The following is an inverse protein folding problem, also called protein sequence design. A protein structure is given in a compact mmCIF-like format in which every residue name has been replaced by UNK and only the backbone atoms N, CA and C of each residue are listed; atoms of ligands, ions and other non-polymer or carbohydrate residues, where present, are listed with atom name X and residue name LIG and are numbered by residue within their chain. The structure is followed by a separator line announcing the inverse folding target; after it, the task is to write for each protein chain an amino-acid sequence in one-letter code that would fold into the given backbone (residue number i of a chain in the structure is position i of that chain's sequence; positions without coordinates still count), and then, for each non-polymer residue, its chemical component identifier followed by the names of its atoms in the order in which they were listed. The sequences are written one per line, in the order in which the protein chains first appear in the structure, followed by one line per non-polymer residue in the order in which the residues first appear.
data_IF_696575854274
#
_entry.id   IF_696575854274
#
_cell.length_a   1.000
_cell.length_b   1.000
_cell.length_c   1.000
_cell.angle_alpha   90.00
_cell.angle_beta   90.00
_cell.angle_gamma   90.00
#
_symmetry.space_group_name_H-M   'P 1'
#
loop_
_entity.id
_entity.type
_entity.pdbx_description
1 polymer ?
#
# COMPACT_ATOMS: atom_id res chain seq x y z
N UNK A 1 -28.89 28.36 80.23
CA UNK A 1 -28.54 27.05 80.14
C UNK A 1 -29.43 26.20 79.26
N UNK A 2 -29.14 25.70 77.74
CA UNK A 2 -27.72 25.12 77.44
C UNK A 2 -28.39 24.28 76.39
N UNK A 3 -27.36 25.01 75.47
CA UNK A 3 -27.18 24.24 74.76
C UNK A 3 -28.34 23.52 73.06
N UNK A 4 -28.56 24.18 72.23
CA UNK A 4 -28.54 23.93 70.85
C UNK A 4 -28.00 22.68 70.86
N UNK A 5 -28.40 21.47 70.08
CA UNK A 5 -27.90 20.69 69.12
C UNK A 5 -28.18 20.31 67.73
N UNK A 6 -28.08 21.47 67.04
CA UNK A 6 -28.06 21.21 65.82
C UNK A 6 -26.58 20.68 65.44
N UNK A 7 -26.39 19.57 64.55
CA UNK A 7 -25.34 19.08 64.39
C UNK A 7 -25.24 17.58 64.71
N UNK A 8 -25.49 16.26 64.13
CA UNK A 8 -24.42 16.34 62.82
C UNK A 8 -24.33 14.95 62.12
N UNK A 9 -25.49 14.80 61.37
CA UNK A 9 -25.80 13.39 60.43
C UNK A 9 -25.83 13.82 58.70
N UNK A 10 -24.67 14.24 58.53
CA UNK A 10 -24.29 14.62 56.90
C UNK A 10 -23.12 14.05 57.16
N UNK A 11 -22.18 12.91 57.08
CA UNK A 11 -21.22 12.70 56.83
C UNK A 11 -20.99 11.08 56.37
N UNK A 12 -21.77 10.20 55.52
CA UNK A 12 -21.80 9.17 55.71
C UNK A 12 -22.34 8.82 54.48
N UNK A 13 -22.22 9.38 53.26
CA UNK A 13 -22.92 8.70 51.90
C UNK A 13 -22.10 9.66 50.87
N UNK A 14 -20.94 10.30 50.72
CA UNK A 14 -19.97 10.40 49.98
C UNK A 14 -19.09 9.49 49.67
N UNK A 15 -18.60 8.62 50.26
CA UNK A 15 -17.44 7.52 50.15
C UNK A 15 -18.07 6.59 49.40
N UNK A 16 -19.77 6.58 49.58
CA UNK A 16 -20.18 4.99 48.87
C UNK A 16 -20.12 5.13 47.09
N UNK A 17 -20.91 6.76 46.56
CA UNK A 17 -20.85 6.87 45.90
C UNK A 17 -19.55 6.96 44.82
N UNK A 18 -18.42 7.47 45.24
CA UNK A 18 -17.16 7.50 45.01
C UNK A 18 -16.64 6.26 44.82
N UNK A 19 -16.46 5.09 45.40
CA UNK A 19 -15.95 3.95 45.18
C UNK A 19 -17.36 3.32 44.13
N UNK A 20 -18.43 3.54 43.90
CA UNK A 20 -19.41 2.81 42.91
C UNK A 20 -18.98 3.81 41.45
N UNK A 21 -18.79 4.70 41.38
CA UNK A 21 -18.19 5.30 40.30
C UNK A 21 -16.62 5.19 39.73
N UNK A 22 -15.91 4.90 40.40
CA UNK A 22 -14.92 4.16 40.39
C UNK A 22 -15.05 2.69 39.73
N UNK A 23 -15.43 1.64 40.17
CA UNK A 23 -15.96 0.44 39.84
C UNK A 23 -16.58 0.47 38.83
N UNK A 24 -17.91 1.14 38.03
CA UNK A 24 -17.47 1.68 37.35
C UNK A 24 -17.02 2.25 35.47
N UNK A 25 -15.74 2.66 36.37
CA UNK A 25 -14.89 3.11 35.25
C UNK A 25 -13.89 2.00 35.07
N UNK A 26 -13.57 1.29 36.05
CA UNK A 26 -13.17 0.00 35.79
C UNK A 26 -13.37 -0.84 34.94
N UNK A 27 -14.76 -1.02 35.05
CA UNK A 27 -15.59 -2.29 34.17
C UNK A 27 -15.44 -1.41 32.81
N UNK A 28 -15.37 -0.20 33.10
CA UNK A 28 -16.01 0.24 31.50
C UNK A 28 -14.17 0.57 30.57
N UNK A 29 -13.41 0.44 31.59
CA UNK A 29 -12.01 0.23 30.78
C UNK A 29 -11.60 -1.12 30.39
N UNK A 30 -11.92 -2.03 30.97
CA UNK A 30 -11.89 -3.32 30.82
C UNK A 30 -12.47 -4.14 30.06
N UNK A 31 -13.83 -3.82 29.71
CA UNK A 31 -14.40 -3.43 28.52
C UNK A 31 -13.85 -2.85 26.67
N UNK A 32 -12.98 -1.90 27.26
CA UNK A 32 -12.61 -0.85 26.06
C UNK A 32 -10.73 -1.66 26.06
N UNK A 33 -10.52 -2.38 27.10
CA UNK A 33 -8.94 -3.33 26.50
C UNK A 33 -9.03 -3.88 25.75
N UNK A 34 -9.72 -5.08 25.30
CA UNK A 34 -9.98 -5.89 24.11
C UNK A 34 -9.71 -5.02 22.78
N UNK A 35 -10.69 -3.76 22.87
CA UNK A 35 -10.45 -2.97 21.82
C UNK A 35 -9.37 -2.11 20.78
N UNK A 36 -8.61 -1.76 22.39
CA UNK A 36 -7.64 -1.11 22.33
C UNK A 36 -6.18 -2.41 21.52
N UNK A 37 -5.66 -3.22 22.41
CA UNK A 37 -5.21 -4.18 21.68
C UNK A 37 -5.46 -4.50 20.31
N UNK A 38 -6.21 -4.98 19.89
CA UNK A 38 -6.73 -4.95 18.75
C UNK A 38 -6.11 -3.75 17.22
N UNK A 39 -6.86 -2.85 18.11
CA UNK A 39 -6.52 -1.28 17.35
C UNK A 39 -4.76 -1.33 17.14
N UNK A 40 -3.93 -1.61 18.41
CA UNK A 40 -3.10 -1.68 18.76
C UNK A 40 -1.80 -2.83 17.63
N UNK A 41 -2.70 -3.68 17.89
CA UNK A 41 -2.19 -5.37 16.52
C UNK A 41 -2.42 -4.35 14.85
N UNK A 42 -3.08 -3.98 14.56
CA UNK A 42 -3.54 -3.37 13.44
C UNK A 42 -2.74 -2.19 13.36
N UNK A 43 -2.47 -1.30 13.77
CA UNK A 43 -1.57 -0.57 13.47
C UNK A 43 0.07 -1.04 13.26
N UNK A 44 0.37 -1.65 14.52
CA UNK A 44 1.50 -2.69 14.39
C UNK A 44 1.89 -3.01 12.65
N UNK A 45 0.92 -3.83 12.19
CA UNK A 45 0.61 -4.61 10.67
C UNK A 45 0.84 -3.48 9.80
N UNK A 46 0.30 -2.57 9.85
CA UNK A 46 0.31 -1.78 8.75
C UNK A 46 1.27 -0.49 8.75
N UNK A 47 1.63 -0.21 9.66
CA UNK A 47 3.28 0.54 10.13
C UNK A 47 4.12 -0.84 9.46
N UNK A 48 3.93 -1.64 9.65
CA UNK A 48 5.15 -2.91 8.98
C UNK A 48 4.81 -3.26 7.52
N UNK A 49 3.56 -3.14 6.90
CA UNK A 49 2.87 -3.20 5.48
C UNK A 49 3.39 -2.04 4.80
N UNK A 50 3.54 -0.62 5.36
CA UNK A 50 4.31 0.37 5.13
C UNK A 50 5.78 -0.02 4.96
N UNK A 51 5.96 -0.04 5.31
CA UNK A 51 7.41 0.00 5.69
C UNK A 51 7.81 -1.20 4.46
N UNK A 52 7.60 -2.21 4.18
CA UNK A 52 7.71 -3.36 3.29
C UNK A 52 7.52 -2.57 1.92
N UNK A 53 6.30 -2.15 1.75
CA UNK A 53 5.92 -1.52 0.43
C UNK A 53 6.58 -0.83 0.19
N UNK A 54 7.16 0.34 0.75
CA UNK A 54 8.00 1.61 0.51
C UNK A 54 9.54 0.70 0.30
N UNK A 55 9.93 -0.16 0.47
CA UNK A 55 11.06 -0.73 0.21
C UNK A 55 11.02 -1.42 -1.01
N UNK A 56 9.84 -2.04 -1.12
CA UNK A 56 9.74 -3.01 -2.73
C UNK A 56 9.36 -1.87 -4.10
N UNK A 57 8.90 -0.43 -3.51
CA UNK A 57 8.80 0.64 -4.32
C UNK A 57 9.95 1.14 -4.63
N UNK A 58 10.80 1.30 -3.60
CA UNK A 58 12.11 1.99 -4.13
C UNK A 58 12.63 1.03 -4.69
N UNK A 59 13.34 -0.26 -4.77
CA UNK A 59 13.31 -1.43 -5.23
C UNK A 59 13.43 -1.36 -7.00
N UNK A 60 12.05 -1.52 -6.94
CA UNK A 60 11.18 -1.70 -8.66
C UNK A 60 11.41 -0.09 -9.49
N UNK A 61 11.72 1.31 -8.18
CA UNK A 61 12.11 2.30 -9.04
C UNK A 61 13.73 2.29 -9.69
N UNK A 62 14.31 1.76 -8.91
CA UNK A 62 16.01 1.52 -8.89
C UNK A 62 16.02 0.43 -10.11
N UNK A 63 15.65 -0.19 -10.25
CA UNK A 63 15.22 -1.21 -11.31
C UNK A 63 15.26 -0.90 -12.63
N UNK A 64 13.97 -0.03 -12.69
CA UNK A 64 13.42 0.98 -13.74
C UNK A 64 13.75 1.97 -14.09
N UNK A 65 15.07 2.73 -13.27
CA UNK A 65 15.98 3.33 -13.47
C UNK A 65 17.39 2.91 -14.15
N UNK A 66 18.02 1.46 -13.19
CA UNK A 66 18.93 0.61 -14.23
C UNK A 66 18.70 0.19 -15.59
N UNK A 67 17.45 -0.32 -15.70
CA UNK A 67 17.09 -1.12 -17.36
C UNK A 67 16.96 -0.28 -17.87
N UNK A 68 15.88 1.02 -17.62
CA UNK A 68 15.13 2.01 -18.60
C UNK A 68 15.99 3.07 -18.78
N UNK A 69 16.73 3.63 -17.37
CA UNK A 69 17.16 4.61 -17.55
C UNK A 69 16.51 5.88 -16.90
N UNK A 70 14.89 5.67 -16.47
CA UNK A 70 14.37 6.33 -15.50
C UNK A 70 12.77 5.35 -14.85
N UNK A 71 12.82 6.25 -13.65
CA UNK A 71 11.52 5.57 -13.23
C UNK A 71 9.58 6.29 -13.50
N UNK A 72 9.93 7.31 -14.27
CA UNK A 72 8.63 8.08 -14.56
C UNK A 72 7.90 7.01 -15.83
N UNK A 73 6.77 6.35 -15.24
CA UNK A 73 5.80 5.71 -15.85
C UNK A 73 5.54 5.80 -17.25
N UNK A 74 5.25 7.11 -17.49
CA UNK A 74 4.54 7.78 -18.73
C UNK A 74 5.62 8.16 -19.38
N UNK A 75 6.83 7.72 -19.12
CA UNK A 75 7.95 8.10 -19.91
C UNK A 75 8.27 6.45 -20.59
N UNK A 76 8.14 5.47 -19.43
CA UNK A 76 8.69 4.16 -19.42
C UNK A 76 7.48 4.02 -20.72
N UNK A 77 6.01 4.39 -20.61
CA UNK A 77 5.07 3.86 -21.58
C UNK A 77 5.47 4.32 -23.00
N UNK A 78 6.22 5.92 -23.15
CA UNK A 78 6.58 6.24 -24.52
C UNK A 78 7.48 5.27 -25.15
N UNK A 79 8.86 5.14 -24.24
CA UNK A 79 9.73 4.17 -24.66
C UNK A 79 8.96 2.99 -25.86
N UNK A 80 7.93 2.13 -24.56
CA UNK A 80 7.37 0.95 -25.37
C UNK A 80 6.72 1.05 -26.29
N UNK A 81 6.01 2.29 -26.63
CA UNK A 81 4.79 2.75 -27.92
C UNK A 81 5.90 3.01 -29.05
N UNK A 82 7.48 3.20 -28.64
CA UNK A 82 8.03 3.75 -29.40
C UNK A 82 8.80 2.34 -30.20
N UNK A 83 9.10 2.09 -29.33
CA UNK A 83 9.79 0.44 -29.43
C UNK A 83 8.68 -0.26 -30.36
N UNK A 84 7.68 -0.20 -30.19
CA UNK A 84 6.75 -1.19 -30.92
C UNK A 84 6.57 -0.91 -32.15
N UNK A 85 6.50 0.67 -32.72
CA UNK A 85 5.88 1.04 -33.54
C UNK A 85 7.86 0.98 -34.49
N UNK A 86 8.64 0.82 -34.05
CA UNK A 86 9.73 0.65 -35.04
C UNK A 86 9.50 -0.81 -34.99
N UNK A 87 10.16 -1.53 -34.32
CA UNK A 87 9.62 -3.05 -34.34
C UNK A 87 8.69 -3.24 -35.82
N UNK A 88 7.69 -2.92 -35.27
CA UNK A 88 6.32 -3.18 -36.48
C UNK A 88 7.20 -2.87 -37.90
N UNK A 89 7.75 -1.51 -38.34
CA UNK A 89 8.50 -1.07 -39.26
C UNK A 89 9.54 -2.17 -39.83
N UNK A 90 10.36 -2.23 -38.84
CA UNK A 90 11.65 -3.63 -39.20
C UNK A 90 11.00 -5.08 -39.64
N UNK A 91 9.63 -5.28 -39.18
CA UNK A 91 9.29 -6.61 -39.52
C UNK A 91 8.86 -6.63 -40.81
N UNK A 92 8.00 -5.47 -41.28
CA UNK A 92 7.75 -5.34 -43.04
C UNK A 92 8.94 -4.82 -43.65
N UNK A 93 9.77 -4.03 -43.30
CA UNK A 93 11.00 -4.41 -43.69
C UNK A 93 11.92 -5.54 -44.30
N UNK A 94 11.72 -6.39 -42.70
CA UNK A 94 12.29 -8.10 -43.09
C UNK A 94 11.52 -8.50 -43.89
N UNK A 95 9.92 -8.57 -44.19
CA UNK A 95 9.03 -9.56 -45.22
C UNK A 95 9.36 -9.29 -46.55
N UNK A 96 9.34 -7.60 -46.60
CA UNK A 96 9.98 -7.44 -48.61
C UNK A 96 11.08 -7.53 -48.35
N UNK A 97 11.94 -7.85 -48.06
CA UNK A 97 13.62 -8.31 -48.15
C UNK A 97 13.62 -9.66 -48.47
N UNK A 98 12.68 -10.82 -47.92
CA UNK A 98 12.63 -12.14 -47.68
C UNK A 98 11.44 -12.23 -49.21
N UNK A 99 10.94 -11.57 -49.08
CA UNK A 99 9.76 -11.62 -50.98
C UNK A 99 10.71 -11.36 -52.24
N UNK A 100 11.77 -10.41 -52.10
CA UNK A 100 12.72 -10.19 -52.85
C UNK A 100 14.01 -11.26 -52.85
N UNK A 101 13.98 -11.78 -52.14
CA UNK A 101 15.03 -13.38 -51.97
C UNK A 101 14.17 -14.17 -52.45
N UNK A 102 12.91 -14.56 -51.85
CA UNK A 102 12.21 -15.57 -52.74
C UNK A 102 11.76 -15.53 -54.27
N UNK A 103 11.63 -14.49 -54.31
CA UNK A 103 11.60 -14.12 -55.77
C UNK A 103 12.33 -14.16 -56.76
N UNK A 104 13.27 -13.90 -56.62
CA UNK A 104 15.01 -13.99 -56.67
C UNK A 104 15.20 -15.70 -57.18
N UNK A 105 15.30 -16.62 -56.44
CA UNK A 105 15.57 -18.06 -56.04
C UNK A 105 14.25 -18.41 -57.10
N UNK A 106 13.23 -18.17 -57.22
CA UNK A 106 11.85 -18.81 -57.88
C UNK A 106 12.56 -18.13 -59.86
N UNK A 107 12.97 -17.10 -59.95
CA UNK A 107 13.52 -16.89 -61.24
C UNK A 107 14.53 -17.34 -61.75
N UNK A 108 15.63 -17.88 -60.77
CA UNK A 108 16.79 -18.86 -61.38
C UNK A 108 16.23 -19.90 -61.39
N UNK A 109 15.20 -20.48 -60.51
CA UNK A 109 14.50 -22.44 -61.05
C UNK A 109 13.66 -22.55 -61.99
N UNK A 110 13.18 -21.61 -62.27
CA UNK A 110 12.20 -21.05 -63.80
C UNK A 110 13.25 -21.33 -64.86
N UNK A 111 14.52 -20.68 -64.99
CA UNK A 111 15.56 -20.43 -65.85
C UNK A 111 16.16 -21.89 -66.39
N UNK A 112 16.06 -22.91 -65.43
CA UNK A 112 16.47 -24.33 -65.65
C UNK A 112 15.81 -25.56 -66.81
#
# INVERSE_FOLDING_TARGET
MERSRKGQETGRDTGSRETGSDVEALKRLEALQPAFERLRADRIRAESDVERLTAELAAARAQAREELGTDDEAEIHRMIEEARAENARRVEDFAQALRAVQDRLAALDAGR
#
